data_IF_154452747006
#
_entry.id   IF_154452747006
#
_cell.length_a   1.000
_cell.length_b   1.000
_cell.length_c   1.000
_cell.angle_alpha   90.00
_cell.angle_beta   90.00
_cell.angle_gamma   90.00
#
_symmetry.space_group_name_H-M   'P 1'
#
loop_
_entity.id
_entity.type
_entity.pdbx_description
1 polymer ?
#
# COMPACT_ATOMS: atom_id res chain seq x y z
N UNK A 1 4.13 21.30 16.93
CA UNK A 1 4.46 21.05 15.24
C UNK A 1 3.77 21.19 14.72
N UNK A 2 4.20 22.14 13.51
CA UNK A 2 2.89 22.43 12.24
C UNK A 2 2.99 20.93 11.81
N UNK A 3 1.86 20.81 11.59
CA UNK A 3 1.27 19.12 10.67
C UNK A 3 0.67 20.07 9.20
N UNK A 4 1.79 19.43 8.45
CA UNK A 4 0.97 19.56 6.83
C UNK A 4 -0.07 19.04 7.01
N UNK A 5 -1.13 19.60 5.81
CA UNK A 5 -2.37 19.48 5.53
C UNK A 5 -2.30 18.07 4.36
N UNK A 6 -3.51 17.27 5.34
CA UNK A 6 -4.08 16.18 4.77
C UNK A 6 -3.44 15.10 5.37
N UNK A 7 -3.85 13.77 5.28
CA UNK A 7 -3.53 12.48 5.32
C UNK A 7 -2.62 11.82 4.27
N UNK A 8 -1.39 11.57 4.94
CA UNK A 8 -0.41 11.07 3.71
C UNK A 8 -0.55 10.02 3.32
N UNK A 9 -1.00 9.28 2.61
CA UNK A 9 -1.02 7.91 1.77
C UNK A 9 -0.15 7.88 0.94
N UNK A 10 0.70 6.22 1.30
CA UNK A 10 1.58 5.70 0.37
C UNK A 10 1.01 4.74 -0.30
N UNK A 11 0.90 4.16 -1.64
CA UNK A 11 0.57 2.94 -2.07
C UNK A 11 1.54 2.48 -3.00
N UNK A 12 1.44 1.24 -3.46
CA UNK A 12 2.34 0.33 -4.32
C UNK A 12 1.41 -1.04 -4.66
N UNK A 13 1.13 -1.50 -5.88
CA UNK A 13 -0.10 -2.55 -6.46
C UNK A 13 0.89 -3.27 -7.21
N UNK A 14 1.91 -3.39 -7.40
CA UNK A 14 2.90 -4.74 -7.89
C UNK A 14 3.80 -4.87 -7.42
N UNK A 15 4.45 -6.00 -7.43
CA UNK A 15 5.61 -6.15 -7.40
C UNK A 15 6.85 -6.22 -8.28
N UNK A 16 7.53 -7.19 -8.28
CA UNK A 16 8.60 -7.50 -9.50
C UNK A 16 8.15 -8.34 -10.63
N UNK A 17 7.85 -7.51 -11.93
CA UNK A 17 7.39 -8.75 -12.85
C UNK A 17 7.83 -10.22 -12.71
N UNK A 18 9.37 -10.19 -12.36
CA UNK A 18 10.23 -11.57 -13.05
C UNK A 18 10.69 -12.73 -11.39
N UNK A 19 9.72 -11.81 -10.83
CA UNK A 19 9.16 -12.76 -9.75
C UNK A 19 8.16 -13.91 -10.03
N UNK A 20 8.58 -14.87 -9.50
CA UNK A 20 7.99 -16.49 -10.12
C UNK A 20 6.16 -16.31 -9.83
N UNK A 21 5.59 -15.93 -7.97
CA UNK A 21 4.30 -15.55 -7.84
C UNK A 21 3.81 -14.51 -8.29
N UNK A 22 4.77 -13.66 -9.04
CA UNK A 22 4.00 -11.82 -8.89
C UNK A 22 2.80 -11.91 -9.06
N UNK A 23 2.00 -12.55 -10.07
CA UNK A 23 0.27 -12.81 -11.09
C UNK A 23 -0.28 -12.93 -9.50
N UNK A 24 0.03 -13.35 -8.59
CA UNK A 24 -0.65 -13.79 -7.54
C UNK A 24 -0.52 -12.83 -6.45
N UNK A 25 0.30 -11.80 -6.01
CA UNK A 25 0.86 -11.06 -4.83
C UNK A 25 0.56 -9.81 -5.63
N UNK A 26 0.19 -9.27 -6.94
CA UNK A 26 0.34 -8.35 -7.63
C UNK A 26 -1.83 -8.26 -7.75
N UNK A 27 -1.84 -6.59 -7.47
CA UNK A 27 -3.56 -6.40 -7.90
C UNK A 27 -3.62 -5.34 -8.66
N UNK A 28 -4.63 -5.46 -9.36
CA UNK A 28 -5.20 -4.04 -10.16
C UNK A 28 -5.03 -2.36 -9.52
N UNK A 29 -4.18 -1.83 -9.60
CA UNK A 29 -4.41 -0.30 -9.44
C UNK A 29 -6.28 0.03 -9.16
N UNK A 30 -6.90 -0.11 -10.26
CA UNK A 30 -8.28 0.44 -9.16
C UNK A 30 -9.05 0.03 -8.46
N UNK A 31 -8.33 -1.29 -7.77
CA UNK A 31 -8.67 -1.45 -6.40
C UNK A 31 -8.44 -0.51 -5.53
N UNK A 32 -7.47 -0.15 -5.61
CA UNK A 32 -6.93 1.46 -4.73
C UNK A 32 -7.53 2.69 -4.53
N UNK A 33 -8.23 2.81 -6.20
CA UNK A 33 -9.00 4.12 -6.16
C UNK A 33 -10.00 4.83 -5.13
N UNK A 34 -10.85 3.59 -4.46
CA UNK A 34 -11.82 4.08 -3.37
C UNK A 34 -10.84 4.71 -2.32
N UNK A 35 -9.96 4.14 -1.79
CA UNK A 35 -8.82 4.63 -0.98
C UNK A 35 -8.29 5.97 -1.11
N UNK A 36 -7.76 6.15 -2.35
CA UNK A 36 -7.44 7.83 -3.10
C UNK A 36 -8.49 8.70 -2.96
N UNK A 37 -9.88 8.53 -3.02
CA UNK A 37 -11.36 8.89 -3.14
C UNK A 37 -11.61 9.72 -1.14
N UNK A 38 -11.02 8.81 -0.23
CA UNK A 38 -11.45 9.14 0.73
C UNK A 38 -11.02 10.79 1.17
N UNK A 39 -12.52 11.24 2.34
CA UNK A 39 -11.82 12.86 2.06
C UNK A 39 -10.57 13.14 3.22
N UNK A 40 -9.79 13.95 2.53
CA UNK A 40 -8.56 14.28 3.98
C UNK A 40 -7.39 13.77 2.79
N UNK A 41 -7.53 12.38 2.27
CA UNK A 41 -6.37 11.74 1.68
C UNK A 41 -5.71 12.79 1.12
N UNK A 42 -4.11 12.77 1.00
CA UNK A 42 -3.03 12.60 -0.35
C UNK A 42 -2.52 11.42 -0.45
N UNK A 43 -2.62 11.18 -2.47
CA UNK A 43 -2.53 10.06 -2.59
C UNK A 43 -0.75 10.61 -2.87
N UNK A 44 0.07 9.44 -2.87
CA UNK A 44 1.60 9.36 -3.32
C UNK A 44 1.39 7.75 -3.78
N UNK A 45 2.19 7.82 -4.94
CA UNK A 45 2.46 6.59 -5.72
C UNK A 45 3.95 6.34 -5.10
N UNK A 46 3.58 4.87 -4.64
CA UNK A 46 5.58 4.89 -4.33
C UNK A 46 5.50 3.32 -5.06
N UNK A 47 4.75 3.35 -6.18
CA UNK A 47 5.34 2.19 -7.02
C UNK A 47 6.81 2.58 -8.13
N UNK A 48 7.62 1.81 -7.78
CA UNK A 48 8.84 1.50 -9.17
C UNK A 48 8.54 0.56 -10.20
N UNK A 49 8.88 1.25 -11.34
CA UNK A 49 8.95 0.48 -12.97
C UNK A 49 7.58 0.11 -13.30
N UNK A 50 7.39 -1.31 -13.87
CA UNK A 50 6.02 -1.79 -14.57
C UNK A 50 4.85 -1.30 -13.56
N UNK A 51 3.88 -1.01 -14.13
CA UNK A 51 2.68 -0.32 -13.04
C UNK A 51 2.41 1.13 -13.17
N UNK A 52 3.50 2.10 -13.09
CA UNK A 52 3.04 3.13 -13.01
C UNK A 52 2.67 3.67 -14.33
N UNK A 53 2.44 3.25 -15.75
CA UNK A 53 1.81 3.58 -16.72
C UNK A 53 0.00 3.29 -16.43
N UNK A 54 -0.19 2.82 -15.59
CA UNK A 54 -1.62 2.46 -14.78
C UNK A 54 -2.33 3.42 -14.53
N UNK A 55 -1.09 4.48 -13.53
CA UNK A 55 -1.95 5.50 -13.17
C UNK A 55 -2.43 6.57 -14.29
N UNK A 56 -1.81 6.57 -15.38
CA UNK A 56 -2.49 7.61 -16.53
C UNK A 56 -3.26 6.75 -17.00
N UNK A 57 -3.27 5.30 -17.34
CA UNK A 57 -4.12 4.47 -18.35
C UNK A 57 -5.85 4.60 -17.49
N UNK A 58 -5.77 4.15 -16.13
CA UNK A 58 -7.13 4.24 -15.08
C UNK A 58 -7.40 5.71 -14.74
N UNK A 59 -6.66 6.56 -15.20
CA UNK A 59 -7.90 8.05 -14.80
C UNK A 59 -6.88 8.91 -13.78
N UNK A 60 -6.35 8.27 -12.84
CA UNK A 60 -6.02 8.16 -11.16
C UNK A 60 -4.99 9.76 -11.28
N UNK A 61 -4.26 10.29 -12.40
CA UNK A 61 -3.22 10.68 -12.01
C UNK A 61 -4.32 12.44 -11.30
N UNK A 62 -5.21 12.76 -10.75
CA UNK A 62 -5.79 13.71 -10.48
C UNK A 62 -5.44 13.44 -8.91
N UNK A 63 -5.54 12.27 -8.55
CA UNK A 63 -5.95 11.47 -7.31
C UNK A 63 -4.91 10.82 -6.50
N UNK A 64 -3.36 10.80 -7.67
CA UNK A 64 -2.28 10.56 -6.57
C UNK A 64 -1.13 11.10 -8.18
N UNK A 65 -0.17 11.12 -6.44
CA UNK A 65 1.15 11.85 -7.33
C UNK A 65 2.16 10.88 -7.49
N UNK A 66 3.04 11.12 -8.44
CA UNK A 66 3.81 9.43 -9.10
C UNK A 66 5.42 10.23 -8.08
N UNK A 67 5.53 9.49 -6.86
CA UNK A 67 6.89 9.56 -6.10
C UNK A 67 7.58 8.82 -6.45
N UNK A 68 7.07 7.67 -6.71
CA UNK A 68 8.13 6.70 -6.84
C UNK A 68 9.03 6.45 -8.16
N UNK A 69 8.61 7.06 -9.24
CA UNK A 69 9.73 7.10 -10.12
C UNK A 69 10.55 8.40 -10.14
N UNK A 70 10.66 9.08 -9.08
CA UNK A 70 11.34 10.47 -8.71
C UNK A 70 12.45 9.62 -7.96
N UNK A 71 12.36 8.46 -6.88
CA UNK A 71 13.15 8.23 -6.34
C UNK A 71 14.50 6.96 -6.37
N UNK A 72 15.39 7.32 -5.91
CA UNK A 72 16.53 6.51 -6.79
C UNK A 72 16.86 4.94 -6.52
N UNK A 73 16.77 5.14 -5.36
CA UNK A 73 17.42 4.28 -4.33
C UNK A 73 16.15 3.68 -2.79
N UNK A 74 16.60 2.53 -2.13
CA UNK A 74 15.99 2.32 -1.00
C UNK A 74 16.23 3.45 0.00
N UNK A 75 17.75 4.27 0.07
CA UNK A 75 17.47 5.16 0.96
C UNK A 75 16.53 6.62 0.70
N UNK A 76 16.07 6.63 -0.26
CA UNK A 76 15.05 7.76 -0.99
C UNK A 76 14.18 7.37 -0.68
N UNK A 77 13.29 6.20 -0.99
CA UNK A 77 12.48 5.70 -0.36
C UNK A 77 12.22 5.66 1.46
N UNK A 78 13.17 5.37 1.99
CA UNK A 78 13.18 5.02 3.41
C UNK A 78 12.82 6.54 3.92
N UNK A 79 13.71 7.44 2.91
CA UNK A 79 13.24 9.04 3.34
C UNK A 79 11.72 9.19 3.43
N UNK A 80 11.11 9.04 1.68
CA UNK A 80 9.41 9.33 0.91
C UNK A 80 8.63 8.44 2.77
N UNK A 81 9.32 7.53 2.99
CA UNK A 81 8.45 6.97 4.14
C UNK A 81 8.05 7.39 5.44
N UNK A 82 9.38 8.43 5.94
CA UNK A 82 8.70 9.24 7.42
C UNK A 82 8.10 10.37 6.92
N UNK A 83 7.91 10.54 5.81
CA UNK A 83 6.69 11.90 5.65
C UNK A 83 5.94 11.18 4.97
N UNK A 84 5.42 10.33 5.31
CA UNK A 84 3.88 9.53 5.22
C UNK A 84 3.37 9.17 6.88
N UNK A 85 1.50 9.14 6.48
CA UNK A 85 1.00 8.44 7.60
C UNK A 85 0.94 7.47 7.76
N UNK A 86 1.01 6.49 6.53
CA UNK A 86 0.33 5.50 6.67
C UNK A 86 0.93 4.96 4.67
N UNK A 87 1.20 3.43 5.06
CA UNK A 87 1.26 2.91 3.43
C UNK A 87 0.24 1.75 3.31
N UNK A 88 -0.07 1.58 2.14
CA UNK A 88 -0.53 0.49 2.05
C UNK A 88 -0.07 -0.07 0.61
N UNK A 89 0.16 -1.68 0.54
CA UNK A 89 0.89 -2.18 -0.65
C UNK A 89 0.42 -3.51 -0.42
N UNK A 90 1.07 -4.20 -1.48
CA UNK A 90 0.89 -5.64 -2.05
C UNK A 90 2.00 -6.40 -1.09
N UNK A 91 2.13 -7.33 -1.13
CA UNK A 91 3.26 -8.41 -0.56
C UNK A 91 4.83 -7.14 -1.86
N UNK A 92 5.45 -6.67 -1.32
CA UNK A 92 7.12 -6.25 -2.18
C UNK A 92 8.16 -6.19 -1.08
N UNK A 93 8.96 -5.44 -1.45
CA UNK A 93 10.22 -4.75 -1.11
C UNK A 93 9.70 -3.66 -0.23
N UNK A 94 8.51 -3.05 -0.79
CA UNK A 94 8.59 -1.70 -0.07
C UNK A 94 7.92 -2.31 1.14
N UNK A 95 6.82 -3.06 1.88
CA UNK A 95 6.27 -3.45 2.65
C UNK A 95 7.20 -3.87 4.04
N UNK A 96 8.61 -4.76 3.52
CA UNK A 96 9.68 -5.16 4.34
C UNK A 96 10.12 -3.71 5.38
N UNK A 97 10.76 -2.66 4.11
CA UNK A 97 11.27 -1.62 4.65
C UNK A 97 10.56 -0.81 5.32
N UNK A 98 9.67 -0.46 4.64
CA UNK A 98 8.07 0.48 5.83
C UNK A 98 8.30 -0.63 7.27
N UNK A 99 7.88 -1.59 7.53
CA UNK A 99 7.59 -2.15 8.69
C UNK A 99 9.16 -2.20 9.57
N UNK A 100 10.12 -2.45 8.48
CA UNK A 100 11.43 -2.32 9.13
C UNK A 100 12.12 -1.15 10.00
N UNK A 101 11.20 0.16 9.33
CA UNK A 101 11.57 1.39 9.63
C UNK A 101 10.63 1.67 10.66
N UNK A 102 9.72 1.12 10.96
CA UNK A 102 8.77 1.49 12.27
C UNK A 102 7.90 1.60 11.16
N UNK A 103 7.46 2.65 10.49
CA UNK A 103 6.17 3.06 10.08
C UNK A 103 5.08 2.04 9.65
N UNK A 104 4.19 2.86 9.85
CA UNK A 104 2.50 2.38 9.62
C UNK A 104 2.47 1.70 8.30
N UNK A 105 1.84 0.27 8.20
CA UNK A 105 1.89 0.45 6.92
C UNK A 105 0.89 -0.94 6.66
N UNK A 106 0.15 -1.17 6.11
CA UNK A 106 -0.82 -1.99 5.62
C UNK A 106 -0.51 -3.03 4.40
N UNK A 107 -0.34 -4.40 4.74
CA UNK A 107 -0.22 -5.10 3.37
C UNK A 107 -1.57 -5.59 3.18
N UNK A 108 -1.92 -5.77 1.83
CA UNK A 108 -2.93 -6.68 1.26
C UNK A 108 -2.49 -7.78 0.05
N UNK A 109 -2.72 -8.78 0.95
CA UNK A 109 -2.18 -10.27 0.56
C UNK A 109 -3.40 -10.65 -0.12
N UNK A 110 -2.72 -11.76 -1.59
CA UNK A 110 -3.83 -12.74 -1.62
C UNK A 110 -4.45 -13.72 -0.84
N UNK A 111 -5.17 -14.72 -1.40
CA UNK A 111 -5.68 -15.94 -0.38
C UNK A 111 -4.97 -16.90 0.55
N UNK A 112 -3.59 -17.28 -0.83
CA UNK A 112 -2.32 -18.20 -0.06
C UNK A 112 -1.22 -17.31 -0.45
N UNK A 113 -0.68 -16.46 0.82
CA UNK A 113 -0.06 -15.89 0.95
C UNK A 113 0.94 -16.40 1.10
N UNK A 114 2.38 -16.40 0.80
CA UNK A 114 4.11 -16.86 1.60
C UNK A 114 3.77 -17.09 2.73
N UNK A 115 4.69 -17.94 3.45
CA UNK A 115 4.26 -18.58 4.65
C UNK A 115 4.85 -17.54 5.84
N UNK A 116 5.79 -16.24 5.18
CA UNK A 116 6.02 -14.91 6.61
C UNK A 116 4.78 -14.41 6.89
N UNK A 117 4.08 -14.55 5.92
CA UNK A 117 2.43 -13.46 6.82
C UNK A 117 1.66 -14.60 7.50
N UNK A 118 1.30 -15.58 7.74
CA UNK A 118 0.69 -16.45 8.62
C UNK A 118 -0.46 -16.40 7.93
N UNK A 119 -1.50 -17.20 8.41
CA UNK A 119 -2.75 -17.62 8.05
C UNK A 119 -3.99 -16.91 8.84
N UNK A 120 -3.74 -16.65 10.06
CA UNK A 120 -5.17 -16.46 10.83
C UNK A 120 -4.64 -15.26 11.69
N UNK A 121 -4.25 -14.52 11.08
CA UNK A 121 -3.69 -13.07 12.15
C UNK A 121 -3.53 -12.03 11.35
N UNK A 122 -4.03 -10.69 11.74
CA UNK A 122 -3.67 -9.35 11.01
C UNK A 122 -2.47 -8.24 11.21
N UNK A 123 -1.84 -8.95 12.25
CA UNK A 123 -0.57 -8.01 12.74
C UNK A 123 0.47 -9.44 12.08
N UNK A 124 1.55 -8.57 12.17
CA UNK A 124 2.77 -9.23 11.32
C UNK A 124 3.84 -9.61 12.73
N UNK A 125 4.27 -10.83 13.14
CA UNK A 125 5.50 -11.30 14.27
C UNK A 125 6.62 -10.48 13.72
N UNK A 126 6.84 -10.03 12.71
CA UNK A 126 8.06 -9.32 11.92
C UNK A 126 8.42 -7.82 12.78
N UNK A 127 7.11 -7.55 12.09
CA UNK A 127 6.77 -5.58 12.61
C UNK A 127 5.65 -5.60 13.13
N UNK A 128 6.25 -4.67 13.96
CA UNK A 128 4.96 -4.64 15.12
C UNK A 128 4.06 -3.26 14.40
N UNK A 129 4.55 -2.51 13.40
CA UNK A 129 3.48 -1.44 12.96
C UNK A 129 2.85 -1.91 11.75
N UNK A 130 2.44 -3.26 11.23
CA UNK A 130 2.34 -3.56 10.33
C UNK A 130 1.16 -4.74 10.23
N UNK A 131 0.23 -3.82 9.65
CA UNK A 131 -1.64 -4.83 9.75
C UNK A 131 -1.80 -5.69 8.14
N UNK A 132 -2.27 -6.50 8.05
CA UNK A 132 -2.44 -7.56 7.19
C UNK A 132 -3.69 -7.82 6.60
N UNK A 133 -3.97 -7.51 5.61
CA UNK A 133 -5.55 -7.70 5.20
C UNK A 133 -5.46 -8.95 3.89
N UNK A 134 -6.07 -9.68 3.95
CA UNK A 134 -5.88 -10.67 3.25
C UNK A 134 -7.79 -11.05 2.00
N UNK A 135 -7.33 -11.60 1.07
CA UNK A 135 -8.66 -12.18 0.35
C UNK A 135 -9.65 -13.55 1.40
N UNK A 136 -10.43 -12.98 1.46
CA UNK A 136 -11.00 -14.59 1.81
C UNK A 136 -11.43 -15.37 1.07
N UNK A 137 -10.89 -15.21 -0.26
CA UNK A 137 -11.03 -16.41 -1.25
C UNK A 137 -10.11 -16.45 -2.46
N UNK A 138 -9.77 -17.17 -3.24
CA UNK A 138 -8.83 -17.00 -4.21
C UNK A 138 -9.89 -16.05 -5.26
N UNK A 139 -8.93 -14.77 -5.61
CA UNK A 139 -9.43 -13.42 -6.69
C UNK A 139 -10.18 -12.70 -6.19
N UNK A 140 -10.70 -12.77 -4.48
CA UNK A 140 -11.76 -12.07 -3.75
C UNK A 140 -10.77 -10.52 -3.52
N UNK A 141 -10.17 -9.98 -4.20
CA UNK A 141 -9.51 -9.14 -4.05
C UNK A 141 -10.78 -7.83 -3.15
N UNK A 142 -11.68 -8.07 -4.23
CA UNK A 142 -12.63 -6.73 -3.71
C UNK A 142 -13.03 -6.71 -1.90
N UNK A 143 -13.71 -8.26 -1.78
CA UNK A 143 -13.82 -8.08 -0.12
C UNK A 143 -12.50 -7.46 0.62
N UNK A 144 -10.95 -7.83 0.49
CA UNK A 144 -10.26 -7.71 0.68
C UNK A 144 -9.99 -6.03 0.90
N UNK A 145 -10.49 -5.25 -0.23
CA UNK A 145 -10.30 -3.71 -0.07
C UNK A 145 -11.40 -3.21 0.54
N UNK A 146 -12.71 -3.57 0.41
CA UNK A 146 -13.49 -3.26 1.35
C UNK A 146 -13.37 -3.20 2.87
N UNK A 147 -12.73 -3.75 3.01
CA UNK A 147 -11.82 -4.59 4.89
C UNK A 147 -10.64 -2.97 4.64
N UNK A 148 -9.97 -2.68 3.74
CA UNK A 148 -8.83 -1.78 4.07
C UNK A 148 -9.60 -0.73 3.62
N UNK A 149 -10.44 -0.50 3.44
CA UNK A 149 -11.44 1.41 2.86
C UNK A 149 -11.99 1.61 4.41
N UNK A 150 -12.31 0.20 5.08
CA UNK A 150 -13.42 0.62 6.10
C UNK A 150 -12.38 0.96 7.10
N UNK A 151 -11.26 0.69 7.46
CA UNK A 151 -10.27 0.49 8.12
C UNK A 151 -9.37 2.28 8.10
N UNK A 152 -9.31 2.33 6.73
CA UNK A 152 -8.63 4.03 6.41
C UNK A 152 -9.57 5.00 6.58
N UNK A 153 -10.77 4.92 6.55
CA UNK A 153 -11.91 5.21 6.86
C UNK A 153 -11.90 5.96 8.50
N UNK A 154 -11.74 4.91 9.20
CA UNK A 154 -11.52 5.81 10.99
C UNK A 154 -10.06 5.81 11.10
N UNK A 155 -8.75 5.30 10.50
CA UNK A 155 -7.65 6.06 10.77
C UNK A 155 -7.96 7.43 10.44
N UNK A 156 -8.16 8.16 8.87
CA UNK A 156 -7.80 9.44 8.48
C UNK A 156 -9.46 10.01 9.63
N UNK A 157 -10.51 9.36 9.62
CA UNK A 157 -10.98 10.21 11.21
C UNK A 157 -10.40 10.87 12.53
N UNK A 158 -9.68 9.43 12.83
CA UNK A 158 -8.58 9.65 13.83
C UNK A 158 -7.47 11.04 13.80
N UNK A 159 -7.32 10.53 12.64
CA UNK A 159 -6.09 11.92 12.08
C UNK A 159 -6.39 13.53 12.06
N UNK A 160 -8.01 13.60 11.63
CA UNK A 160 -8.43 14.55 11.69
C UNK A 160 -8.55 15.28 13.02
#
# INVERSE_FOLDING_TARGET
ADRRPGFHLGIAWRGNPAHWNDRNRSCPLRRFAPLLAVRGVVGHSLQKGPGVEEIAAEGLSPLIGDLGSRLGDFSDMAGALHNLDLVITVDSALAHLAGALGRPVWVVLPYAPDWRWMLVREDSPWYPTMRLFRQPAPGDWEAAFAAVEAALAEEVAAWA
#
